data_IF_451396480913
#
_entry.id   IF_451396480913
#
_cell.length_a   1.000
_cell.length_b   1.000
_cell.length_c   1.000
_cell.angle_alpha   90.00
_cell.angle_beta   90.00
_cell.angle_gamma   90.00
#
_symmetry.space_group_name_H-M   'P 1'
#
loop_
_entity.id
_entity.type
_entity.pdbx_description
1 polymer ?
#
# COMPACT_ATOMS: atom_id res chain seq x y z
N UNK A 1 7.95 -2.63 13.27
CA UNK A 1 5.88 -2.43 13.17
C UNK A 1 5.33 -3.73 12.87
N UNK A 2 5.22 -4.27 11.52
CA UNK A 2 5.01 -5.04 10.88
C UNK A 2 4.58 -6.91 11.65
N UNK A 3 6.15 -7.05 12.47
CA UNK A 3 5.70 -8.17 13.14
C UNK A 3 4.88 -8.01 14.17
N UNK A 4 4.60 -6.85 14.74
CA UNK A 4 3.53 -6.75 15.88
C UNK A 4 2.45 -7.04 15.37
N UNK A 5 1.68 -6.14 14.53
CA UNK A 5 0.66 -6.58 13.95
C UNK A 5 -0.14 -7.78 13.69
N UNK A 6 1.03 -8.58 13.15
CA UNK A 6 1.10 -10.07 12.64
C UNK A 6 1.01 -10.73 13.42
N UNK A 7 1.40 -10.15 14.99
CA UNK A 7 1.31 -11.61 16.35
C UNK A 7 0.22 -11.44 17.17
N UNK A 8 -0.15 -10.28 16.90
CA UNK A 8 -1.95 -9.62 17.41
C UNK A 8 -3.06 -10.44 16.60
N UNK A 9 -2.90 -10.58 15.38
CA UNK A 9 -3.47 -10.36 14.23
C UNK A 9 -4.20 -9.25 14.28
N UNK A 10 -4.15 -7.90 14.36
CA UNK A 10 -4.38 -6.76 14.34
C UNK A 10 -4.45 -6.15 13.21
N UNK A 11 -5.82 -5.89 12.84
CA UNK A 11 -5.59 -4.81 11.21
C UNK A 11 -5.00 -3.38 11.66
N UNK A 12 -4.45 -2.26 11.38
CA UNK A 12 -4.13 -1.24 11.90
C UNK A 12 -5.12 -0.17 10.99
N UNK A 13 -5.90 0.92 12.08
CA UNK A 13 -6.48 1.69 11.56
C UNK A 13 -5.58 2.70 10.57
N UNK A 14 -6.40 3.66 9.32
CA UNK A 14 -5.69 4.12 8.29
C UNK A 14 -5.39 5.00 9.44
N UNK A 15 -5.78 5.83 10.43
CA UNK A 15 -5.48 7.16 10.94
C UNK A 15 -4.45 7.06 11.74
N UNK A 16 -3.85 5.91 12.38
CA UNK A 16 -2.63 5.16 12.96
C UNK A 16 -1.31 4.87 11.94
N UNK A 17 -2.02 4.35 10.42
CA UNK A 17 -1.09 4.52 9.57
C UNK A 17 -0.59 5.76 8.76
N UNK A 18 -1.42 6.94 8.70
CA UNK A 18 -1.31 8.46 8.80
C UNK A 18 -0.33 8.74 9.94
N UNK A 19 -0.33 8.52 11.29
CA UNK A 19 0.10 8.93 12.05
C UNK A 19 1.64 8.77 12.08
N UNK A 20 1.89 7.34 11.85
CA UNK A 20 3.37 6.42 11.55
C UNK A 20 4.11 7.38 10.19
N UNK A 21 3.37 7.90 9.17
CA UNK A 21 3.59 8.61 7.76
C UNK A 21 4.34 9.99 8.10
N UNK A 22 3.48 10.55 9.33
CA UNK A 22 3.79 11.98 10.21
C UNK A 22 4.67 11.74 10.70
N UNK A 23 4.93 10.98 11.42
CA UNK A 23 6.07 10.38 12.47
C UNK A 23 7.56 10.09 11.81
N UNK A 24 7.21 9.14 10.13
CA UNK A 24 8.15 9.37 9.51
C UNK A 24 9.09 10.13 8.92
N UNK A 25 8.26 11.17 8.94
CA UNK A 25 8.38 12.82 7.76
C UNK A 25 9.26 13.71 8.85
N UNK A 26 8.52 13.71 10.38
CA UNK A 26 9.50 14.81 11.28
C UNK A 26 10.39 13.66 11.52
N UNK A 27 11.05 12.25 11.24
CA UNK A 27 12.18 11.74 11.25
C UNK A 27 13.23 12.14 10.10
N UNK A 28 12.53 12.45 8.86
CA UNK A 28 12.83 12.43 7.69
C UNK A 28 13.47 11.14 6.96
N UNK A 29 12.82 10.27 7.75
CA UNK A 29 13.02 8.47 7.13
C UNK A 29 12.55 7.57 6.84
N UNK A 30 12.82 7.52 5.04
CA UNK A 30 12.57 6.80 4.58
C UNK A 30 12.28 5.44 4.45
N UNK A 31 13.11 4.82 5.36
CA UNK A 31 13.02 3.59 5.88
C UNK A 31 11.79 3.25 6.18
N UNK A 32 11.65 4.47 7.41
CA UNK A 32 10.41 4.41 8.39
C UNK A 32 9.07 4.11 7.13
N UNK A 33 8.62 5.03 6.67
CA UNK A 33 7.78 5.32 5.73
C UNK A 33 7.45 4.17 4.41
N UNK A 34 8.72 3.57 4.22
CA UNK A 34 8.49 2.18 3.32
C UNK A 34 7.87 1.04 4.50
N UNK A 35 8.40 0.83 5.49
CA UNK A 35 7.56 0.20 6.76
C UNK A 35 5.96 0.35 6.75
N UNK A 36 5.72 1.70 6.69
CA UNK A 36 4.27 1.93 7.11
C UNK A 36 3.24 1.14 5.46
N UNK A 37 4.29 1.89 4.62
CA UNK A 37 3.45 1.40 2.96
C UNK A 37 3.26 0.26 3.13
N UNK A 38 4.91 -1.15 3.63
CA UNK A 38 4.56 -2.43 3.22
C UNK A 38 3.33 -3.10 4.61
N UNK A 39 3.10 -2.17 5.28
CA UNK A 39 2.18 -2.69 6.70
C UNK A 39 1.12 -2.74 6.04
N UNK A 40 0.25 -1.60 5.53
CA UNK A 40 -0.34 -0.93 4.64
C UNK A 40 -0.75 -2.41 3.74
N UNK A 41 0.04 -2.76 3.01
CA UNK A 41 0.07 -3.46 1.50
C UNK A 41 -0.79 -5.01 2.38
N UNK A 42 0.45 -5.34 3.32
CA UNK A 42 0.72 -6.59 3.58
C UNK A 42 -1.06 -7.08 3.85
N UNK A 43 -1.60 -6.05 4.81
CA UNK A 43 -2.53 -6.38 5.04
C UNK A 43 -4.34 -6.06 4.12
N UNK A 44 -3.82 -6.22 2.61
CA UNK A 44 -4.87 -5.32 1.83
C UNK A 44 -5.55 -3.90 2.01
N UNK A 45 -5.13 -3.18 2.52
CA UNK A 45 -5.59 -2.15 2.85
C UNK A 45 -5.80 -0.78 1.69
N UNK A 46 -6.98 -0.21 1.34
CA UNK A 46 -6.82 0.73 0.23
C UNK A 46 -6.17 1.83 0.33
N UNK A 47 -5.74 2.37 1.85
CA UNK A 47 -4.97 2.99 2.28
C UNK A 47 -3.46 3.11 1.39
N UNK A 48 -2.97 1.91 1.10
CA UNK A 48 -1.39 2.02 0.76
C UNK A 48 -1.37 2.75 -0.53
N UNK A 49 -1.94 3.10 -0.99
CA UNK A 49 -1.90 3.49 -2.66
C UNK A 49 -1.55 4.77 -2.60
N UNK A 50 -2.41 5.53 -1.52
CA UNK A 50 -2.21 7.14 -1.09
C UNK A 50 -0.68 6.89 0.08
N UNK A 51 -0.29 6.01 0.66
CA UNK A 51 0.82 6.31 1.60
C UNK A 51 1.81 6.05 0.43
N UNK A 52 2.14 5.22 -0.83
CA UNK A 52 2.96 5.13 -1.50
C UNK A 52 2.95 6.42 -2.57
N UNK A 53 2.26 7.57 -2.52
CA UNK A 53 1.94 8.46 -3.46
C UNK A 53 2.61 9.54 -2.25
N UNK A 54 2.83 9.44 -1.03
CA UNK A 54 3.32 10.77 0.27
C UNK A 54 4.48 10.04 0.22
N UNK A 55 5.08 8.85 0.05
CA UNK A 55 6.19 8.15 0.08
C UNK A 55 7.17 9.13 -1.03
N UNK A 56 6.68 9.07 -1.80
CA UNK A 56 7.22 9.67 -3.19
C UNK A 56 7.24 11.13 -3.22
N UNK A 57 6.60 11.87 -2.93
CA UNK A 57 6.68 13.57 -2.83
C UNK A 57 6.95 13.97 -1.52
N UNK A 58 6.78 13.18 0.03
CA UNK A 58 7.69 13.84 0.91
C UNK A 58 8.63 13.23 1.30
N UNK A 59 9.51 12.49 0.49
CA UNK A 59 10.66 11.46 1.11
C UNK A 59 11.45 11.49 0.07
N UNK A 60 13.00 11.75 -0.24
CA UNK A 60 14.21 10.81 -0.86
C UNK A 60 14.19 10.39 -1.44
N UNK A 61 13.79 9.63 -1.92
CA UNK A 61 13.48 7.93 -2.09
C UNK A 61 15.00 7.34 -3.64
N UNK A 62 15.05 6.55 -3.42
CA UNK A 62 15.90 6.10 -4.61
C UNK A 62 14.95 5.59 -5.44
N UNK A 63 15.80 5.34 -6.86
CA UNK A 63 15.66 4.65 -7.79
C UNK A 63 14.92 3.24 -7.88
N UNK A 64 15.23 2.51 -7.32
CA UNK A 64 14.42 0.68 -6.49
C UNK A 64 13.84 1.28 -6.09
N UNK A 65 13.78 2.15 -4.90
CA UNK A 65 12.38 1.94 -3.66
C UNK A 65 11.62 2.30 -4.38
N UNK A 66 11.58 3.38 -5.20
CA UNK A 66 10.60 3.63 -6.35
C UNK A 66 9.76 3.11 -7.37
N UNK A 67 10.63 2.27 -7.32
CA UNK A 67 10.32 0.90 -7.93
C UNK A 67 9.63 0.01 -7.66
N UNK A 68 10.00 -0.53 -6.44
CA UNK A 68 9.86 -1.66 -5.51
C UNK A 68 8.18 -1.09 -5.48
N UNK A 69 8.01 0.19 -5.08
CA UNK A 69 6.71 0.82 -4.54
C UNK A 69 5.73 0.49 -5.66
N UNK A 70 6.00 1.01 -6.99
CA UNK A 70 5.26 1.29 -7.97
C UNK A 70 4.80 -0.63 -8.63
N UNK A 71 5.72 -1.34 -8.09
CA UNK A 71 5.17 -3.28 -8.33
C UNK A 71 4.47 -3.27 -7.22
N UNK A 72 4.24 -2.96 -6.29
CA UNK A 72 3.22 -3.09 -5.75
C UNK A 72 1.53 -1.92 -5.66
N UNK A 73 1.66 -1.08 -6.08
CA UNK A 73 0.65 -0.49 -7.22
C UNK A 73 -0.09 -1.30 -7.99
N UNK A 74 0.78 -1.87 -8.85
CA UNK A 74 0.47 -2.71 -9.89
C UNK A 74 -0.03 -3.59 -9.87
N UNK A 75 -0.01 -4.47 -8.74
CA UNK A 75 -0.18 -5.80 -8.44
C UNK A 75 -2.07 -5.28 -7.70
N UNK A 76 -2.27 -4.53 -7.50
CA UNK A 76 -3.86 -4.01 -6.96
C UNK A 76 -4.83 -3.92 -8.20
N UNK A 77 -4.32 -3.33 -9.32
CA UNK A 77 -5.44 -2.85 -10.59
C UNK A 77 -5.72 -4.29 -11.13
N UNK A 78 -5.43 -5.65 -10.59
CA UNK A 78 -5.69 -6.19 -11.98
C UNK A 78 -6.82 -7.22 -10.98
N UNK A 79 -7.65 -6.96 -10.27
CA UNK A 79 -9.03 -7.15 -10.05
C UNK A 79 -10.10 -6.35 -10.36
N UNK A 80 -10.25 -6.12 -11.78
CA UNK A 80 -11.57 -5.59 -12.89
C UNK A 80 -12.61 -6.89 -13.12
N UNK A 81 -13.03 -7.71 -12.24
CA UNK A 81 -13.86 -8.35 -12.58
C UNK A 81 -15.14 -8.22 -13.76
N UNK A 82 -15.25 -8.17 -14.99
CA UNK A 82 -16.00 -7.99 -15.50
C UNK A 82 -17.04 -9.17 -16.14
N UNK A 83 -18.03 -9.26 -15.15
CA UNK A 83 -18.83 -10.00 -14.97
C UNK A 83 -19.67 -9.99 -16.20
N UNK A 84 -19.91 -11.42 -17.25
CA UNK A 84 -21.47 -11.44 -18.07
C UNK A 84 -21.79 -10.74 -19.54
N UNK A 85 -21.54 -11.36 -20.19
CA UNK A 85 -22.54 -11.59 -21.96
C UNK A 85 -21.93 -12.75 -22.70
N UNK A 86 -22.60 -13.99 -21.92
CA UNK A 86 -22.49 -15.04 -22.82
C UNK A 86 -23.96 -15.07 -23.65
N UNK A 87 -23.80 -14.32 -24.51
CA UNK A 87 -25.12 -14.44 -25.61
C UNK A 87 -25.34 -15.85 -26.22
N UNK A 88 -26.45 -16.77 -25.90
CA UNK A 88 -26.70 -18.07 -26.08
C UNK A 88 -27.36 -18.02 -27.91
N UNK A 89 -26.34 -18.08 -28.41
CA UNK A 89 -26.29 -18.61 -30.01
C UNK A 89 -27.05 -19.95 -29.79
N UNK A 90 -28.09 -20.37 -29.37
CA UNK A 90 -28.81 -21.42 -30.56
C UNK A 90 -30.47 -20.86 -30.95
N UNK A 91 -30.69 -20.43 -32.13
CA UNK A 91 -31.31 -21.01 -33.00
C UNK A 91 -31.32 -20.07 -34.62
#
# INVERSE_FOLDING_TARGET
MLRLFRKHNKVPRNKLLNEFMDSAKAFNSPAKAIEVVNLGSAFGLPVYEGLIQRVIADFAINKKQKEDLGNLTALSSDSDISEGKQEWEMQ
#
